data_IF_671988256574
#
_entry.id   IF_671988256574
#
_cell.length_a   1.000
_cell.length_b   1.000
_cell.length_c   1.000
_cell.angle_alpha   90.00
_cell.angle_beta   90.00
_cell.angle_gamma   90.00
#
_symmetry.space_group_name_H-M   'P 1'
#
loop_
_entity.id
_entity.type
_entity.pdbx_description
1 polymer ?
#
# COMPACT_ATOMS: atom_id res chain seq x y z
N UNK A 1 -39.81 -2.56 49.49
CA UNK A 1 -39.24 -3.52 50.20
C UNK A 1 -37.68 -3.44 49.32
N UNK A 2 -36.95 -2.23 50.56
CA UNK A 2 -36.54 -3.33 51.45
C UNK A 2 -34.77 -3.93 51.01
N UNK A 3 -34.27 -3.62 51.24
CA UNK A 3 -32.73 -3.45 52.34
C UNK A 3 -31.76 -4.23 51.75
N UNK A 4 -30.37 -3.61 52.18
CA UNK A 4 -29.46 -4.00 51.80
C UNK A 4 -29.13 -4.45 53.42
N UNK A 5 -28.08 -4.72 54.09
CA UNK A 5 -26.28 -4.31 53.85
C UNK A 5 -25.63 -4.95 54.48
N UNK A 6 -24.43 -4.82 54.58
CA UNK A 6 -23.53 -5.11 55.43
C UNK A 6 -21.34 -5.71 54.83
N UNK A 7 -20.76 -5.19 54.85
CA UNK A 7 -19.97 -4.61 55.56
C UNK A 7 -18.13 -5.22 55.52
N UNK A 8 -17.51 -5.35 54.69
CA UNK A 8 -16.46 -4.75 56.17
C UNK A 8 -15.38 -5.56 56.41
N UNK A 9 -14.19 -5.42 56.26
CA UNK A 9 -12.81 -5.58 56.67
C UNK A 9 -11.53 -6.18 55.59
N UNK A 10 -10.74 -5.03 56.21
CA UNK A 10 -9.49 -4.48 56.75
C UNK A 10 -8.56 -5.05 56.92
N UNK A 11 -7.19 -4.61 56.52
CA UNK A 11 -5.65 -4.90 56.88
C UNK A 11 -4.36 -5.53 56.49
N UNK A 12 -4.12 -4.74 56.05
CA UNK A 12 -2.51 -5.40 55.32
C UNK A 12 -1.82 -5.57 56.85
N UNK A 13 -0.57 -5.39 57.04
CA UNK A 13 0.47 -5.07 55.63
C UNK A 13 1.57 -6.25 56.27
N UNK A 14 2.86 -6.57 56.34
CA UNK A 14 4.14 -6.30 57.00
C UNK A 14 5.14 -6.54 56.00
N UNK A 15 6.29 -5.82 55.52
CA UNK A 15 7.48 -6.13 56.55
C UNK A 15 8.92 -6.71 55.80
N UNK A 16 9.72 -6.12 55.30
CA UNK A 16 11.24 -6.30 55.69
C UNK A 16 11.86 -6.86 56.64
N UNK A 17 12.92 -7.31 56.89
CA UNK A 17 13.98 -6.82 57.50
C UNK A 17 15.51 -7.23 56.45
N UNK A 18 16.27 -6.08 56.43
CA UNK A 18 17.54 -5.64 57.18
C UNK A 18 18.44 -6.71 56.99
N UNK A 19 19.43 -6.46 56.45
CA UNK A 19 20.88 -6.15 56.79
C UNK A 19 22.09 -7.07 57.70
N UNK A 20 23.13 -6.55 57.48
CA UNK A 20 24.79 -6.29 57.95
C UNK A 20 25.31 -8.23 58.06
N UNK A 21 26.27 -8.44 57.49
CA UNK A 21 27.54 -7.55 58.17
C UNK A 21 28.87 -7.67 57.45
N UNK A 22 29.52 -7.13 57.58
CA UNK A 22 31.15 -6.85 57.77
C UNK A 22 32.14 -7.20 58.18
N UNK A 23 33.60 -7.19 57.51
CA UNK A 23 34.68 -7.33 57.84
C UNK A 23 35.66 -7.08 56.91
N UNK A 24 36.05 -5.82 56.45
CA UNK A 24 37.61 -5.24 57.45
C UNK A 24 38.93 -6.23 57.47
N UNK A 25 39.77 -6.50 56.50
CA UNK A 25 41.25 -6.27 56.93
C UNK A 25 42.24 -5.90 56.14
N UNK A 26 42.79 -4.71 55.86
CA UNK A 26 43.97 -4.21 55.58
C UNK A 26 45.03 -4.84 55.07
N UNK A 27 45.54 -4.61 54.20
CA UNK A 27 47.04 -3.52 54.34
C UNK A 27 47.95 -3.51 52.75
N UNK A 28 48.43 -2.34 53.10
CA UNK A 28 49.41 -2.44 51.42
C UNK A 28 49.74 -1.31 50.60
N UNK A 29 49.97 -0.26 50.57
CA UNK A 29 49.85 0.87 49.95
C UNK A 29 51.23 0.76 48.87
N UNK A 30 51.17 1.36 47.76
CA UNK A 30 51.93 2.16 46.88
C UNK A 30 51.30 2.95 46.21
N UNK A 31 51.84 4.42 46.24
CA UNK A 31 51.58 5.36 45.39
C UNK A 31 51.81 5.36 44.63
N UNK A 32 50.97 6.32 43.76
CA UNK A 32 51.32 6.80 41.73
C UNK A 32 50.29 6.64 41.23
N UNK A 33 49.74 7.92 40.62
CA UNK A 33 49.36 8.17 39.38
C UNK A 33 47.59 8.25 39.72
N UNK A 34 46.92 9.31 40.15
CA UNK A 34 45.62 9.89 39.66
C UNK A 34 45.43 9.59 38.27
N UNK A 35 43.49 9.07 37.86
CA UNK A 35 43.63 9.23 36.22
C UNK A 35 43.18 10.41 36.30
N UNK A 36 43.56 11.01 35.01
CA UNK A 36 43.18 12.01 34.60
C UNK A 36 41.87 11.20 33.96
N UNK A 37 40.55 12.05 34.81
CA UNK A 37 39.62 11.98 34.17
C UNK A 37 39.73 12.48 32.41
N UNK A 38 39.30 11.46 31.87
CA UNK A 38 39.04 12.63 30.38
C UNK A 38 37.92 13.21 30.71
N UNK A 39 38.44 14.73 30.16
CA UNK A 39 37.67 16.04 30.08
C UNK A 39 35.90 15.46 29.65
N UNK A 40 35.38 16.17 29.48
CA UNK A 40 33.98 15.98 28.68
C UNK A 40 34.54 15.98 27.22
N UNK A 41 34.88 14.90 26.39
CA UNK A 41 34.52 15.32 25.00
C UNK A 41 33.41 15.84 24.23
N UNK A 42 34.38 17.18 24.21
CA UNK A 42 33.64 18.53 23.02
C UNK A 42 32.49 17.39 22.40
N UNK A 43 31.37 17.57 22.44
CA UNK A 43 30.63 16.72 21.99
C UNK A 43 31.02 17.72 20.45
N UNK A 44 31.58 16.80 19.45
CA UNK A 44 31.76 17.13 17.58
C UNK A 44 30.82 18.46 17.19
N UNK A 45 30.67 19.11 17.08
CA UNK A 45 29.85 20.07 17.14
C UNK A 45 29.94 19.09 14.98
N UNK A 46 29.20 18.30 14.94
CA UNK A 46 28.50 17.69 13.74
C UNK A 46 27.76 18.35 12.91
N UNK A 47 28.56 19.09 12.00
CA UNK A 47 27.85 20.03 11.10
C UNK A 47 26.81 19.46 10.58
N UNK A 48 25.57 19.84 10.13
CA UNK A 48 24.43 19.20 9.85
C UNK A 48 24.97 18.32 8.68
N UNK A 49 24.33 17.41 7.96
CA UNK A 49 24.58 16.97 6.86
C UNK A 49 24.19 17.51 5.64
N UNK A 50 25.04 18.71 5.29
CA UNK A 50 24.65 19.05 3.34
C UNK A 50 24.10 18.12 2.79
N UNK A 51 22.95 18.64 2.63
CA UNK A 51 21.74 17.80 1.08
C UNK A 51 22.04 18.45 0.16
N UNK A 52 22.28 18.16 -0.56
CA UNK A 52 21.88 18.88 -2.47
C UNK A 52 20.85 17.40 -3.47
N UNK A 53 21.12 17.91 -4.38
CA UNK A 53 20.19 17.72 -5.29
C UNK A 53 20.47 15.78 -5.45
N UNK A 54 21.87 15.31 -5.83
CA UNK A 54 22.19 14.20 -6.09
C UNK A 54 21.85 13.49 -4.71
N UNK A 55 21.60 13.77 -3.87
CA UNK A 55 20.64 13.01 -2.53
C UNK A 55 19.33 12.46 -2.98
N UNK A 56 18.73 13.65 -3.07
CA UNK A 56 17.27 13.53 -4.07
C UNK A 56 16.84 12.53 -4.81
N UNK A 57 18.21 12.67 -5.95
CA UNK A 57 18.17 11.68 -6.90
C UNK A 57 18.27 10.56 -6.59
N UNK A 58 19.10 9.65 -5.65
CA UNK A 58 19.31 8.30 -5.12
C UNK A 58 17.74 8.33 -4.66
N UNK A 59 17.49 8.70 -4.12
CA UNK A 59 15.97 8.45 -3.30
C UNK A 59 14.78 8.46 -4.68
N UNK A 60 14.91 9.15 -5.58
CA UNK A 60 14.09 8.68 -6.82
C UNK A 60 14.26 7.52 -7.40
N UNK A 61 15.34 7.72 -7.57
CA UNK A 61 15.96 6.18 -8.32
C UNK A 61 15.77 5.00 -7.58
N UNK A 62 16.28 4.83 -5.94
CA UNK A 62 15.11 3.90 -5.24
C UNK A 62 13.74 4.12 -5.43
N UNK A 63 12.73 4.60 -5.05
CA UNK A 63 11.45 4.91 -5.47
C UNK A 63 11.06 4.13 -6.78
N UNK A 64 11.48 4.43 -8.12
CA UNK A 64 11.51 3.90 -8.88
C UNK A 64 11.94 2.14 -9.32
N UNK A 65 13.04 2.29 -8.64
CA UNK A 65 13.39 0.77 -8.92
C UNK A 65 12.00 0.18 -8.00
N UNK A 66 11.98 -0.12 -6.46
CA UNK A 66 10.94 -0.48 -5.46
C UNK A 66 9.64 -0.66 -6.23
N UNK A 67 9.17 0.66 -7.40
CA UNK A 67 7.98 0.22 -7.68
C UNK A 67 8.01 -0.57 -8.67
N UNK A 68 9.19 -0.92 -9.53
CA UNK A 68 9.39 -2.19 -10.72
C UNK A 68 9.52 -3.48 -9.93
N UNK A 69 10.01 -3.47 -8.43
CA UNK A 69 10.08 -5.05 -7.99
C UNK A 69 8.66 -5.24 -7.77
N UNK A 70 7.82 -4.12 -6.99
CA UNK A 70 6.41 -4.23 -6.36
C UNK A 70 5.52 -4.73 -7.39
N UNK A 71 5.40 -4.06 -8.61
CA UNK A 71 4.63 -4.35 -9.95
C UNK A 71 4.56 -5.69 -10.22
N UNK A 72 6.00 -6.58 -10.19
CA UNK A 72 6.74 -7.52 -10.87
C UNK A 72 6.42 -8.70 -10.12
N UNK A 73 7.00 -8.30 -8.71
CA UNK A 73 7.21 -9.32 -7.70
C UNK A 73 6.29 -9.68 -6.60
N UNK A 74 5.33 -8.16 -6.48
CA UNK A 74 4.21 -7.62 -5.39
C UNK A 74 4.86 -7.63 -3.95
N UNK A 75 4.15 -7.19 -3.56
CA UNK A 75 4.82 -6.16 -1.82
C UNK A 75 5.02 -7.13 -0.92
N UNK A 76 4.67 -8.65 -0.81
CA UNK A 76 5.99 -9.49 0.06
C UNK A 76 6.94 -9.70 -0.72
N UNK A 77 7.32 -9.54 -1.68
CA UNK A 77 9.13 -10.30 -2.02
C UNK A 77 10.15 -9.55 -1.11
N UNK A 78 11.25 -10.30 -1.06
CA UNK A 78 11.92 -9.65 -0.29
C UNK A 78 12.25 -8.18 -0.32
N UNK A 79 12.53 -8.14 -1.34
CA UNK A 79 12.97 -6.75 -2.22
C UNK A 79 12.04 -5.58 -1.64
N UNK A 80 10.84 -5.92 -0.77
CA UNK A 80 10.15 -4.82 -0.52
C UNK A 80 10.38 -4.32 0.56
N UNK A 81 10.90 -5.24 1.74
CA UNK A 81 11.67 -5.04 3.13
C UNK A 81 12.97 -3.46 2.83
N UNK A 82 13.33 -3.82 1.65
CA UNK A 82 14.44 -2.41 1.07
C UNK A 82 13.67 -1.17 1.34
N UNK A 83 12.71 -1.09 1.25
CA UNK A 83 11.88 0.22 1.09
C UNK A 83 11.76 0.60 2.61
N UNK A 84 11.37 0.21 3.66
CA UNK A 84 11.33 0.71 4.75
C UNK A 84 12.78 1.14 5.74
N UNK A 85 13.59 0.50 5.40
CA UNK A 85 14.99 0.31 5.19
C UNK A 85 15.80 1.15 4.69
N UNK A 86 15.42 1.39 3.13
CA UNK A 86 16.03 3.04 2.82
C UNK A 86 15.37 4.07 3.15
N UNK A 87 14.05 4.00 3.79
CA UNK A 87 13.64 4.89 4.47
C UNK A 87 14.19 5.63 5.97
N UNK A 88 14.69 4.63 6.48
CA UNK A 88 15.26 4.66 8.03
C UNK A 88 16.84 5.25 7.76
N UNK A 89 17.05 4.45 6.81
CA UNK A 89 18.81 4.36 6.93
C UNK A 89 19.67 6.06 5.62
N UNK A 90 18.45 6.13 4.64
CA UNK A 90 18.92 6.86 3.25
C UNK A 90 18.15 8.37 3.63
N UNK A 91 16.69 8.28 4.04
CA UNK A 91 15.68 9.59 3.90
C UNK A 91 15.61 10.15 5.12
N UNK A 92 15.59 9.43 6.26
CA UNK A 92 15.27 10.05 7.64
C UNK A 92 16.66 10.65 8.40
N UNK A 93 17.93 10.33 7.69
CA UNK A 93 19.23 11.11 8.19
C UNK A 93 19.05 12.29 6.74
N UNK A 94 18.81 12.33 6.00
CA UNK A 94 19.03 13.47 4.79
C UNK A 94 17.93 14.50 5.38
N UNK A 95 16.45 14.39 5.72
CA UNK A 95 15.31 14.83 6.44
C UNK A 95 16.15 15.40 7.08
N UNK A 96 16.84 15.27 8.15
CA UNK A 96 17.75 16.05 9.33
C UNK A 96 18.80 17.15 8.95
N UNK A 97 19.16 16.52 7.76
CA UNK A 97 20.26 17.50 7.39
C UNK A 97 19.88 18.98 6.99
N UNK A 98 20.66 19.44 6.43
CA UNK A 98 20.96 21.32 6.20
C UNK A 98 20.67 21.17 4.81
N UNK A 99 19.82 21.85 3.99
CA UNK A 99 19.29 22.11 2.56
C UNK A 99 18.60 23.29 2.37
N UNK A 100 18.64 23.69 1.00
CA UNK A 100 18.17 24.93 0.43
C UNK A 100 16.46 24.71 0.39
N UNK A 101 15.61 25.54 0.21
CA UNK A 101 14.20 25.25 0.34
C UNK A 101 13.62 24.58 -0.92
N UNK A 102 14.37 24.99 -2.16
CA UNK A 102 14.28 24.29 -3.21
C UNK A 102 14.49 22.87 -2.99
N UNK A 103 15.99 22.22 -2.32
CA UNK A 103 16.39 20.74 -2.28
C UNK A 103 15.53 20.15 -0.98
N UNK A 104 14.62 20.78 -0.30
CA UNK A 104 13.89 20.74 0.77
C UNK A 104 12.88 20.05 0.34
N UNK A 105 11.90 20.89 -0.62
CA UNK A 105 10.97 20.64 -0.92
C UNK A 105 10.99 18.98 -2.34
N UNK A 106 12.34 19.65 -3.14
CA UNK A 106 12.21 18.01 -3.93
C UNK A 106 12.48 16.63 -2.89
N UNK A 107 13.36 16.95 -1.86
CA UNK A 107 13.65 16.00 -0.42
C UNK A 107 12.32 15.38 -0.14
N UNK A 108 11.69 16.56 0.17
CA UNK A 108 10.17 15.97 0.86
C UNK A 108 9.34 14.81 -0.14
N UNK A 109 9.41 15.46 -1.30
CA UNK A 109 8.81 14.65 -2.09
C UNK A 109 9.10 13.12 -2.48
N UNK A 110 10.49 13.33 -2.64
CA UNK A 110 10.94 11.99 -2.75
C UNK A 110 10.35 10.72 -1.44
N UNK A 111 10.80 11.66 -0.67
CA UNK A 111 10.45 10.92 0.50
C UNK A 111 9.24 10.23 0.94
N UNK A 112 7.83 11.25 0.26
CA UNK A 112 6.55 11.03 0.18
C UNK A 112 6.05 10.01 -0.49
N UNK A 113 6.88 9.83 -1.65
CA UNK A 113 6.89 8.69 -2.54
C UNK A 113 7.45 7.33 -2.32
N UNK A 114 8.33 7.30 -1.49
CA UNK A 114 8.77 6.11 -1.07
C UNK A 114 8.23 5.83 0.03
N UNK A 115 7.39 6.55 0.90
CA UNK A 115 6.76 6.22 2.37
C UNK A 115 5.13 5.62 1.74
N UNK A 116 5.28 6.64 0.36
CA UNK A 116 3.63 6.10 0.40
C UNK A 116 3.41 4.40 0.18
N UNK A 117 4.86 3.95 -1.11
CA UNK A 117 5.26 2.72 -1.88
C UNK A 117 5.10 1.99 -0.86
N UNK A 118 5.79 2.10 0.74
CA UNK A 118 6.02 1.56 1.88
C UNK A 118 4.39 0.93 2.14
N UNK A 119 3.69 1.72 2.40
CA UNK A 119 2.42 1.82 2.70
C UNK A 119 1.74 1.33 1.51
N UNK A 120 1.50 1.18 0.25
CA UNK A 120 1.13 0.25 -1.19
C UNK A 120 1.63 -1.29 -0.53
N UNK A 121 2.59 -1.32 -0.29
CA UNK A 121 3.68 -2.77 -0.05
C UNK A 121 2.63 -3.10 1.44
N UNK A 122 2.71 -2.73 2.56
CA UNK A 122 2.18 -3.15 3.87
C UNK A 122 0.50 -3.66 3.21
N UNK A 123 0.32 -2.88 2.41
CA UNK A 123 -1.33 -3.06 2.16
C UNK A 123 -1.35 -4.32 1.14
N UNK A 124 -0.77 -4.28 0.37
CA UNK A 124 -0.69 -5.24 -0.78
C UNK A 124 -0.07 -6.60 0.24
N UNK A 125 0.24 -6.95 0.92
CA UNK A 125 0.69 -7.76 2.22
C UNK A 125 -0.32 -8.34 2.99
N UNK A 126 -1.71 -7.18 3.42
CA UNK A 126 -2.59 -7.57 3.97
C UNK A 126 -1.72 -6.51 5.82
N UNK A 127 -1.20 -5.64 5.94
CA UNK A 127 -0.78 -5.63 7.01
C UNK A 127 -1.36 -4.13 7.17
N UNK A 128 -2.76 -3.88 6.93
CA UNK A 128 -3.50 -2.55 6.69
C UNK A 128 -3.13 -1.48 7.68
N UNK A 129 -2.71 -1.25 9.45
CA UNK A 129 -2.36 -0.16 9.96
C UNK A 129 -1.43 0.13 9.35
N UNK A 130 -0.53 -0.65 9.72
CA UNK A 130 0.93 -0.06 8.58
C UNK A 130 1.21 0.65 7.40
N UNK A 131 0.09 0.63 6.55
CA UNK A 131 -0.14 0.98 5.71
C UNK A 131 -0.83 2.27 5.71
N UNK A 132 -1.95 2.34 6.56
CA UNK A 132 -2.59 3.57 7.41
C UNK A 132 -1.22 4.80 7.65
N UNK A 133 -0.56 3.88 8.65
CA UNK A 133 0.46 4.69 9.19
C UNK A 133 1.29 5.60 8.04
N UNK A 134 2.08 4.56 7.15
CA UNK A 134 2.98 4.83 6.24
C UNK A 134 1.93 6.08 5.14
N UNK A 135 0.59 5.51 5.15
CA UNK A 135 -0.16 7.10 4.30
C UNK A 135 -0.12 8.41 4.59
N UNK A 136 -0.31 8.42 6.32
CA UNK A 136 -0.63 9.37 6.72
C UNK A 136 0.46 10.59 7.16
N UNK A 137 2.03 9.32 6.72
CA UNK A 137 3.19 10.31 7.39
C UNK A 137 3.38 10.51 5.56
N UNK A 138 3.51 9.92 4.73
CA UNK A 138 3.25 9.76 3.04
C UNK A 138 2.97 11.45 2.87
N UNK A 139 1.78 11.79 3.51
CA UNK A 139 0.47 12.66 3.33
C UNK A 139 1.24 14.25 4.08
N UNK A 140 1.59 13.76 4.80
CA UNK A 140 2.24 14.78 5.79
C UNK A 140 3.79 15.34 4.85
N UNK A 141 4.55 14.79 4.53
CA UNK A 141 5.81 14.99 3.72
C UNK A 141 5.18 15.56 2.24
N UNK A 142 3.98 15.10 1.67
CA UNK A 142 3.74 15.59 0.32
C UNK A 142 3.11 17.24 0.77
N UNK A 143 2.39 17.12 1.82
CA UNK A 143 2.58 18.47 2.15
C UNK A 143 3.70 19.31 2.28
N UNK A 144 4.68 18.93 3.13
CA UNK A 144 5.79 19.84 3.21
C UNK A 144 6.29 20.15 1.98
N UNK A 145 6.66 19.27 1.09
CA UNK A 145 7.17 19.12 -0.39
C UNK A 145 6.35 20.51 -1.14
N UNK A 146 4.76 20.98 -0.59
CA UNK A 146 3.68 21.29 -1.00
C UNK A 146 3.82 20.82 -3.20
N UNK A 147 3.34 19.93 -2.88
CA UNK A 147 2.92 18.82 -4.53
C UNK A 147 1.98 18.26 -3.49
N UNK A 148 0.78 19.21 -4.18
CA UNK A 148 -0.79 19.08 -4.19
C UNK A 148 -0.74 17.46 -5.26
N UNK A 149 -0.49 17.34 -6.87
CA UNK A 149 -0.60 16.11 -6.74
C UNK A 149 -0.15 14.91 -6.43
N UNK A 150 0.75 15.08 -5.88
CA UNK A 150 1.51 13.75 -4.98
C UNK A 150 0.52 13.64 -3.95
N UNK A 151 -0.06 14.66 -3.12
CA UNK A 151 -1.04 14.19 -2.13
C UNK A 151 -2.08 13.71 -2.30
N UNK A 152 -2.99 14.50 -4.02
CA UNK A 152 -3.82 13.18 -4.21
C UNK A 152 -3.49 12.03 -4.25
N UNK A 153 -2.14 11.67 -4.90
CA UNK A 153 -1.88 10.30 -5.22
C UNK A 153 -2.03 9.51 -4.06
N UNK A 154 -1.42 10.08 -2.65
CA UNK A 154 -1.64 9.78 -1.53
C UNK A 154 -2.86 9.49 -1.12
N UNK A 155 -4.08 9.77 -1.07
CA UNK A 155 -5.02 10.24 -0.75
C UNK A 155 -5.91 9.41 -1.92
N UNK A 156 -6.10 8.74 -2.88
CA UNK A 156 -6.08 7.80 -3.90
C UNK A 156 -6.00 6.23 -3.37
N UNK A 157 -4.38 6.08 -2.65
CA UNK A 157 -4.15 5.12 -2.23
C UNK A 157 -4.76 4.76 -0.80
N UNK A 158 -4.99 5.64 -0.15
CA UNK A 158 -6.15 5.63 1.04
C UNK A 158 -7.36 5.09 0.57
N UNK A 159 -7.94 5.70 -0.25
CA UNK A 159 -9.27 5.36 -0.74
C UNK A 159 -9.41 4.14 -1.45
N UNK A 160 -8.29 3.48 -2.23
CA UNK A 160 -8.12 2.08 -2.46
C UNK A 160 -8.19 1.22 -1.22
N UNK A 161 -7.37 1.65 -0.10
CA UNK A 161 -7.21 0.55 0.53
C UNK A 161 -8.26 0.02 1.36
N UNK A 162 -9.72 1.99 1.56
CA UNK A 162 -10.68 1.80 2.35
C UNK A 162 -11.75 1.05 1.63
N UNK A 163 -11.92 0.96 0.44
CA UNK A 163 -12.18 0.39 -0.55
C UNK A 163 -12.06 -0.82 -0.38
N UNK A 164 -11.50 -1.59 -0.26
CA UNK A 164 -10.89 -3.03 -0.68
C UNK A 164 -11.41 -3.48 0.72
N UNK A 165 -10.92 -2.62 2.10
CA UNK A 165 -11.50 -3.52 3.65
C UNK A 165 -12.77 -2.86 3.29
N UNK A 166 -14.07 -2.77 2.36
CA UNK A 166 -15.08 -2.54 2.83
C UNK A 166 -16.11 -1.23 3.32
N UNK A 167 -15.08 -0.23 3.66
CA UNK A 167 -15.31 1.11 4.10
C UNK A 167 -15.59 1.84 2.85
N UNK A 168 -16.56 1.71 2.10
CA UNK A 168 -16.90 2.32 0.29
C UNK A 168 -17.07 3.85 0.76
N UNK A 169 -17.74 4.36 1.28
CA UNK A 169 -17.77 5.52 2.08
C UNK A 169 -16.82 6.27 2.41
N UNK A 170 -15.83 5.99 3.27
CA UNK A 170 -14.74 6.62 3.34
C UNK A 170 -13.48 6.51 1.59
N UNK A 171 -13.65 5.42 1.23
CA UNK A 171 -13.35 5.63 0.02
C UNK A 171 -13.46 6.44 -0.94
N UNK A 172 -15.13 6.79 -1.21
CA UNK A 172 -15.53 7.70 -2.25
C UNK A 172 -15.00 9.21 -1.29
N UNK A 173 -15.23 9.42 0.08
CA UNK A 173 -14.76 10.90 0.31
C UNK A 173 -13.07 11.11 0.44
N UNK A 174 -12.36 10.12 0.27
CA UNK A 174 -10.73 10.37 -0.05
C UNK A 174 -10.98 10.33 -1.74
N UNK A 175 -10.97 9.60 -2.57
CA UNK A 175 -10.87 9.92 -3.73
C UNK A 175 -12.00 11.50 -4.10
N UNK A 176 -13.08 11.85 -3.79
CA UNK A 176 -13.18 13.47 -4.06
C UNK A 176 -12.39 14.15 -3.50
N UNK A 177 -11.88 14.38 -2.19
CA UNK A 177 -11.32 14.81 -1.61
C UNK A 177 -9.34 14.61 -2.70
N UNK A 178 -9.32 13.86 -3.40
CA UNK A 178 -8.11 14.06 -4.27
C UNK A 178 -8.50 14.53 -5.58
N UNK A 179 -9.66 14.49 -6.39
CA UNK A 179 -10.20 15.30 -7.51
C UNK A 179 -10.58 16.75 -7.01
N UNK A 180 -11.08 17.06 -5.92
CA UNK A 180 -11.04 18.68 -5.51
C UNK A 180 -9.94 19.37 -5.28
N UNK A 181 -8.75 18.94 -4.71
CA UNK A 181 -7.86 19.48 -4.46
C UNK A 181 -7.35 19.65 -5.25
N UNK A 182 -7.40 18.95 -6.59
CA UNK A 182 -6.31 18.72 -7.73
C UNK A 182 -6.70 19.27 -9.09
N UNK A 183 -7.91 19.91 -8.95
CA UNK A 183 -8.87 20.98 -9.95
C UNK A 183 -7.19 21.75 -10.52
N UNK A 184 -7.48 22.05 -11.75
CA UNK A 184 -6.35 22.92 -12.26
C UNK A 184 -4.84 22.86 -12.23
N UNK A 185 -4.97 21.74 -11.18
CA UNK A 185 -3.55 21.87 -10.39
C UNK A 185 -2.52 20.54 -10.73
N UNK A 186 -3.65 18.83 -11.14
CA UNK A 186 -2.61 18.32 -11.73
C UNK A 186 -3.16 17.96 -13.40
N UNK A 187 -2.44 17.27 -14.09
CA UNK A 187 -2.84 16.73 -15.38
C UNK A 187 -3.59 16.11 -15.64
N UNK A 188 -4.05 15.96 -17.23
CA UNK A 188 -5.47 15.38 -17.48
C UNK A 188 -5.51 13.90 -16.89
N UNK A 189 -4.39 13.17 -17.33
CA UNK A 189 -3.61 11.78 -16.94
C UNK A 189 -3.93 11.74 -15.63
N UNK A 190 -3.46 12.72 -14.40
CA UNK A 190 -3.31 12.16 -13.17
C UNK A 190 -5.05 12.54 -12.78
N UNK A 191 -5.94 13.60 -13.23
CA UNK A 191 -7.10 13.71 -13.09
C UNK A 191 -8.08 12.74 -13.37
N UNK A 192 -7.71 11.82 -14.20
CA UNK A 192 -8.62 10.53 -14.62
C UNK A 192 -7.91 9.27 -13.72
N UNK A 193 -7.41 9.53 -13.46
CA UNK A 193 -6.88 8.11 -12.21
C UNK A 193 -7.63 8.25 -11.22
N UNK A 194 -7.46 10.14 -10.26
CA UNK A 194 -7.94 10.04 -9.50
C UNK A 194 -9.67 9.95 -9.40
N UNK A 195 -10.27 9.76 -10.87
CA UNK A 195 -12.07 10.11 -11.29
C UNK A 195 -12.09 7.92 -10.69
N UNK A 196 -11.09 7.45 -11.79
CA UNK A 196 -11.15 6.06 -11.46
C UNK A 196 -11.19 5.64 -10.09
N UNK A 197 -10.57 6.09 -9.47
CA UNK A 197 -10.42 5.71 -8.05
C UNK A 197 -11.93 5.88 -7.30
N UNK A 198 -12.11 7.16 -7.68
CA UNK A 198 -14.02 7.40 -7.07
C UNK A 198 -14.73 6.78 -7.64
N UNK A 199 -14.84 6.06 -8.91
CA UNK A 199 -14.90 4.77 -9.20
C UNK A 199 -15.52 3.78 -8.70
N UNK A 200 -14.39 3.74 -8.35
CA UNK A 200 -13.86 1.97 -7.71
C UNK A 200 -14.91 2.17 -6.30
N UNK A 201 -14.70 2.91 -5.80
CA UNK A 201 -15.58 3.52 -4.31
C UNK A 201 -16.95 3.70 -4.08
N UNK A 202 -17.71 3.89 -5.35
CA UNK A 202 -18.79 3.71 -5.64
C UNK A 202 -19.61 2.21 -5.95
N UNK A 203 -18.57 2.36 -7.10
CA UNK A 203 -19.24 0.66 -7.79
C UNK A 203 -18.96 -0.33 -6.42
N UNK A 204 -17.94 -0.47 -5.24
CA UNK A 204 -18.03 -1.02 -3.78
C UNK A 204 -18.97 -0.71 -2.97
N UNK A 205 -19.54 0.63 -3.48
CA UNK A 205 -20.97 0.90 -2.25
C UNK A 205 -21.87 0.28 -3.24
N UNK A 206 -22.07 -0.44 -4.30
CA UNK A 206 -23.44 -0.62 -4.68
C UNK A 206 -24.10 0.80 -5.47
N UNK A 207 -22.88 2.01 -5.66
CA UNK A 207 -23.98 2.97 -6.12
C UNK A 207 -23.50 3.22 -8.20
N UNK A 208 -24.26 2.36 -8.58
CA UNK A 208 -24.04 2.07 -10.34
C UNK A 208 -24.22 3.60 -11.15
N UNK A 209 -25.03 4.46 -10.60
CA UNK A 209 -24.87 5.70 -11.09
C UNK A 209 -24.09 6.50 -11.00
N UNK A 210 -23.84 6.86 -9.86
CA UNK A 210 -21.96 6.97 -9.16
C UNK A 210 -20.56 6.75 -9.84
N UNK A 211 -21.08 5.69 -9.92
CA UNK A 211 -19.93 4.40 -10.17
C UNK A 211 -19.61 5.11 -12.09
N UNK A 212 -20.76 5.25 -13.08
CA UNK A 212 -20.71 5.32 -14.06
C UNK A 212 -20.62 6.35 -14.61
N UNK A 213 -20.78 7.46 -13.94
CA UNK A 213 -20.28 9.29 -13.97
C UNK A 213 -19.14 9.52 -13.71
N UNK A 214 -18.18 8.70 -12.58
CA UNK A 214 -16.77 8.77 -12.40
C UNK A 214 -16.34 8.27 -13.62
N UNK A 215 -16.74 6.93 -14.16
CA UNK A 215 -15.99 6.23 -15.18
C UNK A 215 -15.46 6.94 -16.34
N UNK A 216 -16.96 7.54 -16.74
CA UNK A 216 -17.51 8.88 -17.94
C UNK A 216 -16.18 9.82 -17.60
N UNK A 217 -15.99 10.04 -16.75
CA UNK A 217 -15.39 11.28 -16.00
C UNK A 217 -14.16 11.29 -16.21
N UNK A 218 -13.50 9.66 -15.81
CA UNK A 218 -12.33 9.24 -15.83
C UNK A 218 -11.74 8.73 -17.14
N UNK A 219 -12.83 8.22 -18.54
CA UNK A 219 -12.13 8.17 -19.66
C UNK A 219 -12.52 9.63 -20.25
N UNK A 220 -13.29 10.72 -20.19
CA UNK A 220 -13.09 12.15 -21.04
C UNK A 220 -11.61 12.63 -20.47
N UNK A 221 -11.13 13.05 -19.27
CA UNK A 221 -9.89 13.14 -18.71
C UNK A 221 -8.75 12.28 -19.19
N UNK A 222 -9.00 11.08 -19.58
CA UNK A 222 -7.87 10.11 -20.31
C UNK A 222 -7.71 10.55 -21.73
N UNK A 223 -8.81 11.39 -22.40
CA UNK A 223 -8.44 11.14 -23.82
C UNK A 223 -8.32 12.89 -23.99
N UNK A 224 -8.44 13.82 -22.73
CA UNK A 224 -7.40 14.87 -23.16
C UNK A 224 -6.18 14.90 -22.99
N UNK A 225 -5.51 13.37 -22.48
CA UNK A 225 -3.90 13.46 -22.44
C UNK A 225 -3.25 13.53 -23.10
N UNK A 226 -2.24 14.12 -23.70
CA UNK A 226 -1.29 14.36 -24.87
C UNK A 226 0.28 13.45 -24.42
N UNK A 227 0.47 13.38 -25.06
CA UNK A 227 2.04 12.96 -25.10
C UNK A 227 3.04 14.32 -24.93
N UNK A 228 3.70 14.37 -24.21
CA UNK A 228 4.71 15.44 -23.55
C UNK A 228 3.66 16.48 -22.57
N UNK A 229 2.56 15.97 -21.68
CA UNK A 229 2.19 16.46 -21.00
C UNK A 229 3.07 16.42 -19.51
N UNK A 230 3.07 17.39 -18.75
CA UNK A 230 3.87 16.93 -17.93
C UNK A 230 3.43 16.49 -16.33
N UNK A 231 3.38 14.68 -17.03
CA UNK A 231 3.07 13.67 -15.78
C UNK A 231 4.17 13.12 -14.48
N UNK A 232 3.38 13.16 -13.51
CA UNK A 232 4.47 12.82 -12.72
C UNK A 232 5.02 11.57 -12.89
N UNK A 233 6.30 11.31 -12.45
CA UNK A 233 6.60 9.66 -12.79
C UNK A 233 5.91 8.28 -12.26
N UNK A 234 5.74 9.00 -10.78
CA UNK A 234 5.14 8.17 -9.96
C UNK A 234 3.45 7.37 -10.98
N UNK A 235 3.31 8.05 -12.03
CA UNK A 235 1.79 7.68 -12.47
C UNK A 235 2.13 6.95 -13.62
N UNK A 236 3.55 6.37 -14.07
CA UNK A 236 4.05 5.53 -15.24
C UNK A 236 3.23 4.35 -15.65
N UNK A 237 2.57 3.99 -14.72
CA UNK A 237 1.72 2.97 -14.75
C UNK A 237 0.25 2.81 -15.35
N UNK A 238 -0.20 3.74 -15.59
CA UNK A 238 -1.21 4.59 -15.55
C UNK A 238 -1.18 4.61 -17.10
N UNK A 239 -2.74 4.13 -17.93
CA UNK A 239 -2.87 4.33 -19.17
C UNK A 239 -3.90 3.84 -19.46
N UNK A 240 -4.69 3.46 -21.07
CA UNK A 240 -5.70 3.04 -21.80
C UNK A 240 -5.96 1.73 -20.85
N UNK A 241 -4.91 0.91 -20.66
CA UNK A 241 -5.44 -0.54 -20.23
C UNK A 241 -5.41 -0.83 -18.69
N UNK A 242 -4.85 -0.11 -17.88
CA UNK A 242 -5.18 0.01 -16.60
C UNK A 242 -6.52 1.00 -16.05
N UNK A 243 -7.37 1.74 -16.78
CA UNK A 243 -8.56 2.47 -17.23
C UNK A 243 -9.53 1.16 -16.92
N UNK A 244 -9.26 0.29 -18.42
CA UNK A 244 -9.88 -0.62 -18.68
C UNK A 244 -10.02 -1.51 -17.85
N UNK A 245 -9.05 -2.32 -17.29
CA UNK A 245 -8.70 -3.48 -15.63
C UNK A 245 -9.79 -2.66 -14.93
N UNK A 246 -9.39 -1.45 -14.25
CA UNK A 246 -9.78 -0.96 -12.80
C UNK A 246 -11.34 -0.97 -13.40
N UNK A 247 -12.08 -0.61 -14.80
CA UNK A 247 -13.40 -0.09 -15.20
C UNK A 247 -14.19 -1.83 -14.93
N UNK A 248 -13.47 -2.94 -15.58
CA UNK A 248 -13.77 -4.30 -15.32
C UNK A 248 -14.10 -4.19 -13.81
N UNK A 249 -13.28 -4.27 -13.53
CA UNK A 249 -13.85 -4.44 -11.28
C UNK A 249 -14.91 -3.56 -10.82
N UNK A 250 -14.84 -2.40 -11.53
CA UNK A 250 -16.67 -1.77 -11.24
C UNK A 250 -17.63 -2.86 -11.58
N UNK A 251 -17.54 -2.80 -12.84
CA UNK A 251 -18.81 -3.62 -12.95
C UNK A 251 -18.74 -5.07 -12.67
N UNK A 252 -17.65 -5.67 -12.16
CA UNK A 252 -17.81 -7.01 -11.54
C UNK A 252 -18.25 -6.29 -10.21
N UNK A 253 -17.93 -5.57 -9.38
CA UNK A 253 -18.63 -5.30 -7.97
C UNK A 253 -20.02 -5.15 -8.19
N UNK A 254 -20.67 -4.33 -8.87
CA UNK A 254 -21.87 -3.71 -9.93
C UNK A 254 -22.38 -5.23 -10.22
N UNK A 255 -22.13 -6.40 -10.54
CA UNK A 255 -22.93 -7.11 -11.22
C UNK A 255 -23.12 -7.42 -12.63
N UNK A 256 -22.30 -6.56 -13.57
CA UNK A 256 -22.16 -6.51 -14.78
C UNK A 256 -21.15 -7.39 -15.62
N UNK A 257 -21.81 -8.72 -15.92
CA UNK A 257 -20.53 -9.42 -16.31
C UNK A 257 -20.37 -9.07 -18.14
N UNK A 258 -21.36 -8.29 -18.89
CA UNK A 258 -21.34 -8.10 -20.20
C UNK A 258 -19.90 -6.61 -20.49
N UNK A 259 -20.36 -6.25 -19.41
CA UNK A 259 -19.36 -4.78 -19.50
C UNK A 259 -17.72 -5.31 -18.78
N UNK A 260 -17.89 -6.01 -17.98
CA UNK A 260 -16.66 -6.94 -17.28
C UNK A 260 -16.14 -7.06 -18.67
N UNK A 261 -16.62 -8.37 -19.42
CA UNK A 261 -16.29 -8.72 -20.50
C UNK A 261 -15.45 -7.80 -21.68
N UNK A 262 -15.90 -6.80 -22.08
CA UNK A 262 -16.07 -5.44 -22.80
C UNK A 262 -14.86 -5.20 -22.06
N UNK A 263 -14.30 -4.77 -21.00
CA UNK A 263 -13.42 -4.42 -20.35
C UNK A 263 -12.30 -4.94 -20.18
N UNK A 264 -12.46 -6.19 -19.77
CA UNK A 264 -10.92 -6.91 -19.44
C UNK A 264 -10.60 -7.66 -20.89
N UNK A 265 -10.93 -7.54 -22.10
CA UNK A 265 -10.79 -8.11 -23.62
C UNK A 265 -9.67 -6.93 -23.42
N UNK A 266 -9.94 -5.62 -23.60
CA UNK A 266 -8.92 -4.38 -23.72
C UNK A 266 -7.74 -4.49 -22.73
N UNK A 267 -8.11 -4.80 -21.29
CA UNK A 267 -7.20 -4.50 -20.40
C UNK A 267 -6.31 -5.58 -20.20
N UNK A 268 -6.58 -7.22 -21.10
CA UNK A 268 -5.49 -8.46 -21.33
C UNK A 268 -5.04 -8.12 -22.59
N UNK A 269 -5.40 -7.22 -23.71
CA UNK A 269 -4.87 -7.21 -24.89
C UNK A 269 -3.27 -6.83 -24.89
N UNK A 270 -2.46 -6.30 -23.71
CA UNK A 270 -1.21 -6.44 -23.81
C UNK A 270 -1.05 -6.97 -22.56
N UNK A 271 -0.41 -8.62 -22.51
CA UNK A 271 -0.02 -8.84 -21.97
C UNK A 271 1.48 -8.05 -21.00
N UNK A 272 2.05 -7.68 -20.29
CA UNK A 272 3.16 -7.24 -19.65
C UNK A 272 3.73 -7.90 -18.74
N UNK A 273 4.97 -8.50 -18.81
CA UNK A 273 5.56 -9.33 -18.09
C UNK A 273 6.37 -8.21 -16.64
N UNK A 274 5.98 -6.75 -16.82
CA UNK A 274 6.47 -5.71 -15.75
C UNK A 274 5.23 -5.81 -14.62
N UNK A 275 4.02 -6.25 -15.06
CA UNK A 275 2.41 -5.52 -14.48
C UNK A 275 2.34 -6.96 -14.03
N UNK A 276 3.15 -8.07 -13.71
CA UNK A 276 2.46 -9.42 -12.92
C UNK A 276 1.36 -9.47 -12.54
N UNK A 277 1.59 -9.03 -11.42
CA UNK A 277 0.69 -8.78 -10.24
C UNK A 277 -0.80 -8.05 -11.04
N UNK A 278 -1.09 -7.27 -11.52
CA UNK A 278 -2.68 -6.82 -12.45
C UNK A 278 -2.71 -7.30 -13.19
N UNK A 279 -2.31 -8.09 -14.09
CA UNK A 279 -2.35 -9.18 -14.98
C UNK A 279 -3.01 -10.39 -14.29
N UNK A 280 -2.64 -10.85 -13.15
CA UNK A 280 -3.13 -11.78 -11.97
C UNK A 280 -4.59 -11.17 -11.78
N UNK A 281 -4.66 -10.66 -11.59
CA UNK A 281 -6.22 -9.77 -10.74
C UNK A 281 -6.94 -9.90 -11.86
N UNK A 282 -6.37 -9.00 -13.35
CA UNK A 282 -7.09 -8.77 -14.44
C UNK A 282 -7.63 -10.33 -15.12
N UNK A 283 -6.93 -11.39 -14.83
CA UNK A 283 -7.47 -13.02 -14.75
C UNK A 283 -8.27 -13.41 -14.41
N UNK A 284 -8.56 -13.14 -12.82
CA UNK A 284 -9.52 -13.71 -12.08
C UNK A 284 -10.45 -12.70 -11.99
N UNK A 285 -11.01 -11.13 -12.11
CA UNK A 285 -11.79 -10.09 -13.07
C UNK A 285 -12.64 -11.43 -13.63
N UNK A 286 -12.24 -11.61 -14.97
CA UNK A 286 -12.19 -12.12 -15.92
C UNK A 286 -13.04 -13.71 -15.92
N UNK A 287 -12.51 -14.37 -15.17
CA UNK A 287 -12.94 -15.50 -14.42
C UNK A 287 -14.29 -15.34 -14.16
N UNK A 288 -14.46 -14.19 -13.02
CA UNK A 288 -15.97 -13.51 -12.84
C UNK A 288 -16.46 -13.44 -13.74
N UNK A 289 -16.23 -12.91 -14.45
CA UNK A 289 -17.05 -12.22 -15.79
C UNK A 289 -17.43 -13.67 -16.07
N UNK A 290 -16.79 -15.03 -16.93
CA UNK A 290 -17.36 -15.70 -17.55
C UNK A 290 -18.05 -16.88 -16.31
N UNK A 291 -17.90 -16.84 -15.09
CA UNK A 291 -18.97 -17.45 -14.39
C UNK A 291 -20.54 -17.21 -14.38
N UNK A 292 -20.37 -15.66 -13.85
CA UNK A 292 -21.45 -14.86 -14.18
C UNK A 292 -22.30 -15.38 -15.65
N UNK A 293 -21.76 -15.22 -16.55
CA UNK A 293 -22.36 -15.52 -17.83
C UNK A 293 -22.48 -17.29 -18.11
N UNK A 294 -22.69 -17.70 -17.09
CA UNK A 294 -22.81 -19.65 -17.20
C UNK A 294 -21.98 -19.74 -17.95
N UNK A 295 -20.29 -19.48 -18.21
CA UNK A 295 -19.57 -19.96 -19.06
C UNK A 295 -17.99 -20.68 -18.07
N UNK A 296 -18.86 -21.81 -17.56
CA UNK A 296 -17.78 -22.23 -16.43
C UNK A 296 -16.33 -22.90 -16.82
N UNK A 297 -16.13 -23.51 -18.31
CA UNK A 297 -14.99 -24.00 -18.41
C UNK A 297 -14.24 -22.52 -18.71
N UNK A 298 -14.45 -21.33 -19.42
CA UNK A 298 -13.60 -20.54 -19.80
C UNK A 298 -13.55 -19.63 -17.93
N UNK A 299 -14.50 -19.56 -17.76
CA UNK A 299 -13.89 -19.15 -15.89
C UNK A 299 -13.18 -20.31 -15.01
N UNK A 300 -13.18 -21.52 -15.58
CA UNK A 300 -11.70 -22.54 -14.62
C UNK A 300 -10.81 -22.20 -15.68
N UNK A 301 -10.41 -22.14 -16.82
CA UNK A 301 -9.67 -21.83 -17.76
C UNK A 301 -8.59 -20.51 -16.87
N UNK A 302 -9.20 -19.26 -17.20
CA UNK A 302 -8.93 -18.16 -16.70
C UNK A 302 -8.63 -17.91 -15.41
N UNK A 303 -9.49 -18.16 -14.18
CA UNK A 303 -8.88 -19.03 -12.86
C UNK A 303 -7.41 -19.87 -13.00
N UNK A 304 -7.53 -20.51 -13.60
CA UNK A 304 -6.17 -21.62 -13.75
C UNK A 304 -4.66 -20.61 -14.36
N UNK A 305 -4.88 -20.23 -15.32
CA UNK A 305 -3.88 -19.18 -15.18
C UNK A 305 -3.70 -18.07 -14.54
N UNK A 306 -4.98 -17.21 -13.84
CA UNK A 306 -4.47 -16.56 -12.41
C UNK A 306 -3.76 -17.28 -11.28
N UNK A 307 -4.27 -18.56 -11.11
CA UNK A 307 -3.67 -19.27 -9.82
C UNK A 307 -1.76 -19.60 -10.44
N UNK A 308 -1.59 -19.38 -11.52
CA UNK A 308 -0.30 -20.01 -11.72
C UNK A 308 0.56 -18.30 -12.17
N UNK A 309 -0.40 -17.21 -12.48
CA UNK A 309 0.54 -16.02 -12.28
C UNK A 309 0.44 -15.38 -10.74
N UNK A 310 -0.27 -15.75 -9.95
CA UNK A 310 -0.33 -15.56 -8.07
C UNK A 310 0.71 -16.27 -7.21
N UNK A 311 0.98 -17.49 -8.16
CA UNK A 311 2.16 -18.41 -7.65
C UNK A 311 3.12 -18.16 -7.81
N UNK A 312 3.69 -17.26 -8.68
CA UNK A 312 5.18 -16.47 -9.12
C UNK A 312 5.40 -15.30 -8.18
N UNK A 313 4.42 -14.61 -7.24
CA UNK A 313 4.59 -13.23 -6.33
C UNK A 313 4.02 -13.40 -5.14
N UNK A 314 4.03 -12.20 -4.70
CA UNK A 314 4.00 -12.66 -2.93
C UNK A 314 2.82 -11.33 -2.95
N UNK A 315 1.76 -11.61 -2.64
CA UNK A 315 0.67 -10.55 -2.62
C UNK A 315 -0.56 -10.73 -2.14
N UNK A 316 -0.65 -11.14 -1.09
CA UNK A 316 -2.16 -11.45 0.09
C UNK A 316 -3.29 -11.06 -1.19
N UNK A 317 -3.21 -9.40 -1.48
CA UNK A 317 -4.40 -9.58 -1.99
C UNK A 317 -4.73 -9.96 -3.37
N UNK A 318 -3.56 -10.67 -4.24
CA UNK A 318 -3.86 -11.37 -5.12
C UNK A 318 -4.72 -13.33 -4.84
N UNK A 319 -4.09 -13.40 -3.55
CA UNK A 319 -4.60 -14.61 -2.97
C UNK A 319 -6.44 -14.08 -2.96
N UNK A 320 -6.32 -13.17 -2.12
CA UNK A 320 -7.93 -12.65 -2.21
C UNK A 320 -8.89 -12.96 -3.01
N UNK A 321 -8.04 -12.70 -3.87
CA UNK A 321 -9.18 -12.94 -5.33
C UNK A 321 -9.19 -14.20 -5.74
N UNK A 322 -8.07 -15.01 -5.74
CA UNK A 322 -8.43 -16.43 -6.09
C UNK A 322 -9.24 -17.07 -4.99
N UNK A 323 -9.25 -16.62 -3.91
CA UNK A 323 -9.67 -17.58 -2.50
C UNK A 323 -11.45 -16.84 -3.19
N UNK A 324 -12.02 -15.63 -3.12
CA UNK A 324 -13.40 -14.88 -3.77
C UNK A 324 -13.98 -15.91 -4.71
N UNK A 325 -12.87 -16.10 -5.78
CA UNK A 325 -13.46 -17.27 -6.96
C UNK A 325 -13.79 -18.14 -6.64
N UNK A 326 -12.99 -18.93 -5.72
CA UNK A 326 -13.08 -20.42 -5.65
C UNK A 326 -14.51 -20.37 -4.45
N UNK A 327 -14.45 -19.15 -3.78
CA UNK A 327 -15.85 -19.24 -3.17
C UNK A 327 -17.22 -19.07 -4.19
N UNK A 328 -17.28 -18.47 -5.18
CA UNK A 328 -18.32 -18.46 -6.29
C UNK A 328 -18.25 -19.48 -6.99
N UNK A 329 -17.23 -20.85 -7.03
CA UNK A 329 -17.02 -21.84 -7.60
C UNK A 329 -18.01 -23.13 -6.84
N UNK A 330 -17.82 -23.29 -5.36
CA UNK A 330 -18.75 -23.69 -4.02
C UNK A 330 -19.56 -24.77 -4.87
N UNK A 331 -20.73 -23.77 -5.76
CA UNK A 331 -22.33 -24.14 -6.30
C UNK A 331 -22.23 -25.16 -7.27
N UNK A 332 -20.45 -25.54 -7.97
CA UNK A 332 -20.05 -26.23 -8.98
C UNK A 332 -18.77 -27.35 -8.68
N UNK A 333 -18.92 -27.52 -7.37
CA UNK A 333 -17.75 -28.36 -6.49
C UNK A 333 -17.52 -29.77 -7.03
N UNK A 334 -18.81 -30.35 -7.39
CA UNK A 334 -18.91 -31.89 -8.50
C UNK A 334 -18.22 -31.40 -9.90
N UNK A 335 -17.67 -30.65 -10.52
CA UNK A 335 -17.32 -30.38 -11.82
C UNK A 335 -16.04 -30.46 -11.23
N UNK A 336 -15.19 -31.80 -12.35
CA UNK A 336 -13.82 -32.37 -12.53
C UNK A 336 -12.83 -30.81 -12.79
N UNK A 337 -13.08 -29.87 -13.40
CA UNK A 337 -12.40 -28.90 -13.50
C UNK A 337 -12.86 -27.82 -12.36
N UNK A 338 -13.28 -27.57 -12.02
CA UNK A 338 -13.30 -27.03 -10.64
C UNK A 338 -12.55 -27.35 -9.57
N UNK A 339 -12.42 -29.25 -9.62
CA UNK A 339 -11.90 -30.16 -8.65
C UNK A 339 -10.49 -29.80 -8.71
N UNK A 340 -10.13 -29.68 -10.16
CA UNK A 340 -8.91 -29.22 -10.24
C UNK A 340 -8.08 -28.02 -10.32
N UNK A 341 -9.23 -27.23 -10.44
CA UNK A 341 -8.33 -25.31 -10.07
C UNK A 341 -8.51 -25.80 -8.51
N UNK A 342 -8.97 -26.23 -7.23
CA UNK A 342 -8.96 -25.95 -6.28
C UNK A 342 -7.52 -26.76 -6.02
N UNK A 343 -7.35 -27.96 -6.64
CA UNK A 343 -5.61 -28.53 -6.31
C UNK A 343 -4.91 -27.73 -6.75
N UNK A 344 -4.57 -27.04 -7.58
CA UNK A 344 -3.72 -26.01 -8.45
C UNK A 344 -3.72 -25.15 -7.42
N UNK A 345 -4.82 -24.22 -6.57
CA UNK A 345 -4.82 -23.38 -6.03
C UNK A 345 -4.51 -23.39 -4.14
N UNK A 346 -4.15 -24.73 -3.87
CA UNK A 346 -4.03 -25.01 -2.38
C UNK A 346 -2.43 -25.00 -2.32
N UNK A 347 -1.76 -25.52 -2.91
CA UNK A 347 -0.32 -24.42 -2.45
C UNK A 347 -0.34 -22.85 -2.03
N UNK A 348 -0.99 -21.80 -2.70
CA UNK A 348 -1.17 -20.72 -2.78
C UNK A 348 -1.84 -20.10 -1.59
N UNK A 349 -2.62 -21.02 -1.62
CA UNK A 349 -3.80 -20.27 0.14
C UNK A 349 -3.25 -21.14 1.14
N UNK A 350 -2.60 -22.34 1.35
CA UNK A 350 -1.66 -22.21 2.85
C UNK A 350 -0.81 -21.59 3.23
N UNK A 351 0.46 -21.08 1.80
CA UNK A 351 1.50 -20.51 2.14
C UNK A 351 0.92 -19.28 2.69
N UNK A 352 -0.02 -18.87 3.32
CA UNK A 352 -0.02 -17.24 3.46
C UNK A 352 -1.29 -17.43 4.99
N UNK A 353 -1.05 -18.76 5.51
CA UNK A 353 -1.79 -19.08 7.22
C UNK A 353 -0.44 -18.68 8.08
#
# INVERSE_FOLDING_TARGET
>A
GSEGPGTAGTQGPGAAPDARGAHILHTGGTAGSVPVQPGPESAADASPLRVGHSDVSKLREAAQDARRWDSKYGGGDWRSSMVPECLRVDAAPLLLGSYTDEVGRALFGASAELTRLAGWMAFDTGQQEAAQRYYIQALRLARAAADVPLGGYVLASMSLQATYRGFADEGVDLAQAAVERNRGLATARTMSFFRLVEARAHAKAGDAPAAGAALKGAESWLERSRAGDADPPWLGFYGYDRFAADAAECYRDLKAPRQVRRFTEQALSRPTEEFVRSHGLRLVVSAVAELESGNLDAACAAGTRAVEVAGRISSARTTEYVRDLLHRLEPYGDEPRVAELRERARPLLVSQA
#
